data_IF_019505626280
#
_entry.id   IF_019505626280
#
_cell.length_a   1.000
_cell.length_b   1.000
_cell.length_c   1.000
_cell.angle_alpha   90.00
_cell.angle_beta   90.00
_cell.angle_gamma   90.00
#
_symmetry.space_group_name_H-M   'P 1'
#
loop_
_entity.id
_entity.type
_entity.pdbx_description
1 polymer ?
#
# COMPACT_ATOMS: atom_id res chain seq x y z
N UNK A 1 -25.87 43.63 57.16
CA UNK A 1 -26.39 45.28 57.39
C UNK A 1 -27.27 45.72 56.32
N UNK A 2 -28.54 45.84 56.62
CA UNK A 2 -29.55 46.25 55.97
C UNK A 2 -29.58 48.08 55.97
N UNK A 3 -30.07 47.90 54.91
CA UNK A 3 -30.18 50.09 55.23
C UNK A 3 -31.03 50.28 53.63
N UNK A 4 -32.26 50.19 53.33
CA UNK A 4 -33.43 51.50 53.93
C UNK A 4 -33.58 51.44 52.27
N UNK A 5 -34.72 51.59 51.73
CA UNK A 5 -36.60 51.69 52.43
C UNK A 5 -36.86 53.11 51.51
N UNK A 6 -38.08 52.85 51.09
CA UNK A 6 -38.80 54.07 50.83
C UNK A 6 -39.09 54.69 49.18
N UNK A 7 -40.47 53.63 48.90
CA UNK A 7 -41.22 54.66 48.02
C UNK A 7 -41.67 56.25 48.21
N UNK A 8 -41.98 56.88 47.65
CA UNK A 8 -43.41 56.62 46.55
C UNK A 8 -44.10 57.33 45.68
N UNK A 9 -45.18 56.92 44.85
CA UNK A 9 -46.51 57.57 43.93
C UNK A 9 -46.26 58.89 43.88
N UNK A 10 -46.92 59.11 42.26
CA UNK A 10 -47.51 59.43 41.66
C UNK A 10 -47.40 59.80 40.09
N UNK A 11 -48.50 59.40 39.31
CA UNK A 11 -49.83 59.74 38.99
C UNK A 11 -50.15 59.51 37.75
N UNK A 12 -51.30 59.44 37.23
CA UNK A 12 -51.94 58.88 35.97
C UNK A 12 -52.21 60.53 35.27
N UNK A 13 -51.51 60.46 33.79
CA UNK A 13 -52.52 61.08 32.79
C UNK A 13 -51.78 60.71 31.51
N UNK A 14 -53.40 60.00 30.75
CA UNK A 14 -53.08 59.61 29.43
C UNK A 14 -53.36 60.84 28.35
N UNK A 15 -52.62 60.69 27.44
CA UNK A 15 -52.84 61.77 25.96
C UNK A 15 -51.90 60.80 24.67
N UNK A 16 -52.18 60.44 23.65
CA UNK A 16 -51.51 59.56 22.54
C UNK A 16 -51.35 60.85 22.52
N UNK A 17 -50.09 60.62 20.65
CA UNK A 17 -49.98 60.82 19.35
C UNK A 17 -48.51 60.45 19.09
N UNK A 18 -48.77 59.69 17.70
CA UNK A 18 -47.34 60.25 16.27
C UNK A 18 -46.67 59.11 16.98
N UNK A 19 -46.34 58.34 16.37
CA UNK A 19 -45.34 58.03 15.32
C UNK A 19 -43.72 58.14 14.89
N UNK A 20 -42.89 57.18 15.49
CA UNK A 20 -41.77 56.48 14.93
C UNK A 20 -41.01 55.34 15.55
N UNK A 21 -41.49 54.47 14.74
CA UNK A 21 -40.48 53.42 14.72
C UNK A 21 -39.17 53.24 14.08
N UNK A 22 -38.67 53.49 14.61
CA UNK A 22 -36.61 52.96 14.50
C UNK A 22 -36.58 51.51 14.94
N UNK A 23 -37.03 51.13 13.53
CA UNK A 23 -36.15 49.82 13.45
C UNK A 23 -34.64 49.48 13.11
N UNK A 24 -33.94 49.93 13.93
CA UNK A 24 -32.85 49.64 13.97
C UNK A 24 -32.20 47.55 13.52
N UNK A 25 -31.94 47.58 12.43
CA UNK A 25 -31.36 46.03 12.03
C UNK A 25 -30.13 46.49 12.53
N UNK A 26 -29.85 45.44 14.11
CA UNK A 26 -28.43 44.87 14.55
C UNK A 26 -28.21 43.61 13.81
N UNK A 27 -27.65 44.29 12.44
CA UNK A 27 -26.58 43.02 11.58
C UNK A 27 -25.72 42.52 12.65
N UNK A 28 -25.60 41.32 12.82
CA UNK A 28 -25.14 40.15 13.61
C UNK A 28 -24.03 40.00 12.43
N UNK A 29 -22.76 40.89 13.02
CA UNK A 29 -21.74 40.18 11.89
C UNK A 29 -20.78 38.55 12.38
N UNK A 30 -21.82 37.87 12.09
CA UNK A 30 -21.55 36.41 11.63
C UNK A 30 -20.46 36.02 11.01
N UNK A 31 -19.71 36.35 10.86
CA UNK A 31 -17.85 35.85 10.18
C UNK A 31 -18.33 34.48 10.44
N UNK A 32 -18.39 34.01 8.77
CA UNK A 32 -18.31 32.36 9.10
C UNK A 32 -17.04 32.72 8.32
N UNK A 33 -15.79 32.15 9.57
CA UNK A 33 -14.77 31.45 9.29
C UNK A 33 -14.72 30.82 8.19
N UNK A 34 -14.73 30.56 6.97
CA UNK A 34 -14.57 29.34 6.08
C UNK A 34 -13.13 28.64 6.18
N UNK A 35 -13.21 27.58 7.59
CA UNK A 35 -12.57 26.94 7.63
C UNK A 35 -11.69 26.27 5.72
N UNK A 36 -11.18 26.68 5.26
CA UNK A 36 -10.27 26.24 4.22
C UNK A 36 -10.02 25.22 4.74
N UNK A 37 -10.76 23.46 4.30
CA UNK A 37 -9.51 22.52 4.52
C UNK A 37 -8.54 22.85 3.59
N UNK A 38 -7.68 22.58 3.83
CA UNK A 38 -6.68 22.20 2.69
C UNK A 38 -7.06 20.84 1.97
N UNK A 39 -6.92 21.09 0.61
CA UNK A 39 -7.49 20.52 -0.36
C UNK A 39 -6.09 19.21 0.05
N UNK A 40 -6.02 18.13 0.44
CA UNK A 40 -4.33 17.57 0.44
C UNK A 40 -4.48 17.21 -0.64
N UNK A 41 -4.07 17.81 -1.98
CA UNK A 41 -3.85 16.92 -3.07
C UNK A 41 -2.65 15.49 -2.71
N UNK A 42 -3.57 14.65 -3.14
CA UNK A 42 -2.43 13.68 -3.22
C UNK A 42 -0.66 13.89 -3.41
N UNK A 43 -0.13 13.17 -2.81
CA UNK A 43 1.46 13.63 -3.13
C UNK A 43 1.57 13.01 -4.18
N UNK A 44 2.33 13.75 -5.02
CA UNK A 44 2.63 12.66 -5.90
C UNK A 44 4.11 11.84 -5.91
N UNK A 45 3.70 10.80 -5.70
CA UNK A 45 5.60 10.12 -5.47
C UNK A 45 6.42 10.19 -6.74
N UNK A 46 7.28 10.67 -6.68
CA UNK A 46 8.19 10.11 -8.05
C UNK A 46 8.39 8.69 -7.81
N UNK A 47 7.86 8.57 -9.21
CA UNK A 47 8.48 6.55 -9.69
C UNK A 47 9.66 6.40 -10.54
N UNK A 48 10.74 5.56 -9.78
CA UNK A 48 11.86 5.11 -10.84
C UNK A 48 11.12 3.42 -11.50
N UNK A 49 11.55 3.68 -12.31
CA UNK A 49 11.62 2.13 -13.37
C UNK A 49 12.54 1.04 -13.13
N UNK A 50 12.21 0.21 -13.00
CA UNK A 50 13.38 -1.14 -12.96
C UNK A 50 12.91 -2.25 -13.21
N UNK A 51 13.98 -3.52 -13.66
CA UNK A 51 13.57 -4.75 -14.23
C UNK A 51 13.00 -5.62 -13.24
N UNK A 52 12.25 -6.20 -13.46
CA UNK A 52 11.55 -7.44 -12.11
C UNK A 52 12.68 -8.46 -12.60
N UNK A 53 12.89 -9.20 -11.15
CA UNK A 53 13.59 -10.60 -11.84
C UNK A 53 13.34 -11.38 -10.66
N UNK A 54 13.69 -12.72 -10.07
CA UNK A 54 13.28 -13.59 -9.46
C UNK A 54 14.29 -14.50 -9.25
N UNK A 55 13.99 -15.22 -8.05
CA UNK A 55 14.68 -16.68 -7.69
C UNK A 55 13.81 -17.68 -7.11
N UNK A 56 14.16 -18.42 -7.17
CA UNK A 56 13.22 -19.64 -6.90
C UNK A 56 13.81 -20.32 -6.14
N UNK A 57 13.33 -20.88 -4.84
CA UNK A 57 13.92 -21.97 -4.21
C UNK A 57 13.25 -22.76 -3.74
N UNK A 58 12.09 -22.72 -4.27
CA UNK A 58 11.06 -23.89 -4.27
C UNK A 58 11.20 -25.05 -4.55
N UNK A 59 10.90 -26.46 -4.66
CA UNK A 59 10.30 -27.56 -5.70
C UNK A 59 9.02 -26.83 -6.69
N UNK A 60 8.82 -26.00 -7.26
CA UNK A 60 7.21 -26.12 -7.65
C UNK A 60 7.90 -24.66 -8.73
N UNK A 61 7.08 -25.16 -9.70
CA UNK A 61 7.47 -23.67 -11.17
C UNK A 61 6.79 -22.78 -10.64
N UNK A 62 7.30 -21.49 -11.41
CA UNK A 62 6.80 -20.37 -11.12
C UNK A 62 6.29 -19.57 -12.89
N UNK A 63 4.92 -19.94 -13.00
CA UNK A 63 4.41 -19.63 -14.39
C UNK A 63 4.66 -18.22 -14.56
N UNK A 64 3.98 -17.14 -13.40
CA UNK A 64 4.18 -15.52 -13.58
C UNK A 64 3.81 -15.46 -12.36
N UNK A 65 4.43 -13.81 -12.28
CA UNK A 65 3.81 -13.06 -10.78
C UNK A 65 4.05 -11.51 -11.18
N UNK A 66 3.14 -11.01 -10.15
CA UNK A 66 3.08 -9.24 -10.54
C UNK A 66 3.37 -9.13 -8.87
N UNK A 67 3.48 -7.78 -8.85
CA UNK A 67 3.95 -6.94 -8.00
C UNK A 67 3.03 -5.73 -7.92
N UNK A 68 2.01 -5.10 -7.03
CA UNK A 68 1.32 -4.20 -7.36
C UNK A 68 0.78 -3.62 -5.98
N UNK A 69 1.21 -1.96 -6.31
CA UNK A 69 1.14 -1.38 -5.01
C UNK A 69 -0.62 -0.60 -4.68
N UNK A 70 -0.71 0.18 -3.71
CA UNK A 70 -2.09 0.87 -3.63
C UNK A 70 -2.71 1.20 -5.06
N UNK A 71 -4.40 1.01 -4.95
CA UNK A 71 -4.94 1.65 -6.05
C UNK A 71 -4.77 2.52 -6.50
N UNK A 72 -4.66 3.06 -7.43
CA UNK A 72 -4.21 4.33 -8.54
C UNK A 72 -2.56 5.09 -8.39
N UNK A 73 -1.97 4.37 -7.13
CA UNK A 73 -0.27 4.47 -7.45
C UNK A 73 0.46 4.75 -8.54
N UNK A 74 0.48 3.81 -9.28
CA UNK A 74 1.25 3.60 -10.39
C UNK A 74 2.31 2.30 -9.87
N UNK A 75 2.65 2.38 -8.98
CA UNK A 75 3.36 1.54 -8.48
C UNK A 75 3.11 -0.10 -8.29
N UNK A 76 3.94 -0.73 -9.08
CA UNK A 76 4.24 -2.09 -9.55
C UNK A 76 4.83 -2.66 -10.59
N UNK A 77 4.64 -3.84 -10.86
CA UNK A 77 5.34 -4.58 -12.42
C UNK A 77 4.92 -5.95 -12.53
N UNK A 78 5.34 -6.84 -13.47
CA UNK A 78 5.16 -8.15 -13.77
C UNK A 78 6.84 -8.33 -13.91
N UNK A 79 6.40 -10.09 -13.49
CA UNK A 79 7.97 -10.94 -13.53
C UNK A 79 8.16 -11.85 -14.31
N UNK A 80 9.11 -12.32 -14.41
CA UNK A 80 9.13 -13.83 -15.28
C UNK A 80 8.55 -15.09 -14.63
N UNK A 81 8.38 -15.89 -15.78
CA UNK A 81 8.52 -17.74 -15.40
C UNK A 81 9.90 -17.80 -14.42
N UNK A 82 9.51 -19.18 -13.84
CA UNK A 82 10.97 -19.05 -13.23
C UNK A 82 10.79 -20.93 -12.93
N UNK A 83 12.42 -21.25 -13.11
CA UNK A 83 11.95 -23.19 -12.84
C UNK A 83 12.20 -23.07 -11.46
N UNK A 84 11.97 -24.76 -10.72
CA UNK A 84 11.83 -25.07 -10.11
C UNK A 84 13.50 -25.12 -9.30
N UNK A 85 13.77 -24.87 -7.66
CA UNK A 85 15.04 -25.20 -7.26
C UNK A 85 15.59 -26.07 -8.13
N UNK A 86 17.09 -26.01 -7.94
CA UNK A 86 18.02 -26.79 -8.35
C UNK A 86 18.29 -28.12 -7.38
N UNK A 87 18.68 -29.30 -8.42
CA UNK A 87 18.67 -30.60 -7.69
C UNK A 87 20.18 -30.02 -6.24
N UNK A 88 21.06 -29.04 -6.34
CA UNK A 88 22.04 -28.75 -5.83
C UNK A 88 21.83 -28.08 -4.64
N UNK A 89 20.13 -27.73 -4.55
CA UNK A 89 20.12 -26.82 -3.29
C UNK A 89 19.73 -25.44 -4.43
N UNK A 90 20.61 -25.26 -4.98
CA UNK A 90 20.86 -23.19 -5.33
C UNK A 90 19.45 -22.61 -6.07
N UNK A 91 18.97 -22.20 -5.86
CA UNK A 91 17.59 -21.23 -6.56
C UNK A 91 18.10 -20.88 -8.25
N UNK A 92 16.97 -21.23 -8.67
CA UNK A 92 16.90 -21.14 -10.17
C UNK A 92 16.72 -19.72 -10.61
N UNK A 93 17.26 -18.86 -11.42
CA UNK A 93 16.52 -17.69 -11.60
C UNK A 93 15.90 -17.68 -12.58
N UNK A 94 15.21 -16.26 -12.79
CA UNK A 94 13.60 -16.30 -13.66
C UNK A 94 14.29 -16.62 -14.60
N UNK A 95 13.41 -16.62 -15.97
CA UNK A 95 13.52 -16.29 -17.40
C UNK A 95 14.50 -15.47 -17.76
N UNK A 96 13.85 -14.41 -19.01
CA UNK A 96 14.37 -13.35 -19.17
C UNK A 96 13.77 -12.18 -17.91
N UNK A 97 15.04 -10.93 -17.92
CA UNK A 97 14.00 -9.83 -16.53
C UNK A 97 13.53 -9.40 -17.25
N UNK A 98 11.76 -8.92 -16.78
CA UNK A 98 10.52 -8.17 -17.14
C UNK A 98 10.66 -7.10 -16.82
N UNK A 99 11.22 -6.05 -18.04
CA UNK A 99 10.84 -4.34 -17.82
C UNK A 99 9.70 -3.88 -16.75
N UNK A 100 10.09 -3.07 -15.97
CA UNK A 100 9.10 -2.04 -15.91
C UNK A 100 8.23 -1.69 -14.07
N UNK A 101 8.87 -2.76 -13.46
CA UNK A 101 8.70 -1.97 -11.73
C UNK A 101 9.22 -0.88 -11.58
N UNK A 102 7.56 -0.28 -11.40
CA UNK A 102 7.41 1.35 -10.89
C UNK A 102 7.42 1.06 -9.23
N UNK A 103 8.38 1.44 -8.41
CA UNK A 103 8.47 2.09 -6.91
C UNK A 103 8.99 3.23 -6.78
N UNK A 104 8.56 3.75 -5.95
CA UNK A 104 8.94 5.40 -5.11
C UNK A 104 10.21 5.51 -5.19
N UNK A 105 10.83 6.67 -5.58
CA UNK A 105 12.31 7.19 -5.82
C UNK A 105 12.77 6.86 -4.31
N UNK A 106 11.76 7.51 -3.77
CA UNK A 106 12.26 7.38 -2.15
C UNK A 106 11.38 6.57 -0.83
N UNK A 107 12.38 6.10 -0.25
CA UNK A 107 11.53 4.33 0.44
C UNK A 107 10.61 5.59 1.43
N UNK A 108 9.46 4.41 1.14
CA UNK A 108 8.30 4.54 1.89
C UNK A 108 8.06 3.98 3.37
N UNK A 109 7.99 3.73 4.11
CA UNK A 109 7.48 3.00 5.19
C UNK A 109 6.31 2.20 5.45
N UNK A 110 5.31 2.94 4.94
CA UNK A 110 4.13 2.66 5.08
C UNK A 110 3.98 2.21 3.59
N UNK A 111 4.69 2.05 2.92
CA UNK A 111 4.05 1.41 1.46
C UNK A 111 4.36 -0.71 1.75
N UNK A 112 2.58 -0.72 1.34
CA UNK A 112 2.08 -1.96 1.63
C UNK A 112 1.89 -2.36 -0.18
N UNK A 113 2.56 -3.53 -0.49
CA UNK A 113 2.35 -4.30 -1.51
C UNK A 113 2.00 -5.93 -1.41
N UNK A 114 0.96 -6.05 -2.63
CA UNK A 114 0.73 -7.31 -2.74
C UNK A 114 1.40 -8.17 -3.88
N UNK A 115 1.91 -9.24 -3.38
CA UNK A 115 2.76 -9.53 -4.50
C UNK A 115 1.77 -11.39 -4.61
N UNK A 116 1.75 -11.44 -6.12
CA UNK A 116 0.79 -12.59 -6.71
C UNK A 116 1.59 -13.15 -7.66
N UNK A 117 1.46 -14.97 -7.53
CA UNK A 117 2.18 -15.68 -8.38
C UNK A 117 1.35 -16.84 -8.28
N UNK A 118 1.26 -17.18 -9.92
CA UNK A 118 1.10 -18.16 -10.39
C UNK A 118 1.71 -19.64 -10.26
N UNK A 119 2.00 -20.29 -9.56
CA UNK A 119 2.64 -21.57 -8.75
C UNK A 119 2.29 -23.05 -9.72
N UNK A 120 2.56 -23.87 -10.11
CA UNK A 120 2.16 -25.41 -10.65
C UNK A 120 2.82 -26.15 -10.03
N UNK A 121 1.97 -27.11 -8.75
CA UNK A 121 2.26 -28.17 -8.28
C UNK A 121 1.62 -29.43 -8.73
N UNK A 122 2.52 -30.06 -8.26
CA UNK A 122 2.20 -31.71 -8.55
C UNK A 122 1.32 -32.14 -7.28
N UNK A 123 0.16 -32.23 -7.98
CA UNK A 123 -1.02 -33.46 -6.55
C UNK A 123 -0.21 -35.06 -6.31
N UNK A 124 -1.39 -35.54 -5.46
CA UNK A 124 -0.85 -36.55 -5.26
C UNK A 124 -1.29 -37.67 -6.39
N UNK A 125 -2.66 -37.93 -7.01
CA UNK A 125 -2.38 -38.20 -8.37
C UNK A 125 -1.91 -38.00 -9.71
N UNK A 126 -0.44 -37.35 -9.61
CA UNK A 126 0.50 -37.45 -10.67
C UNK A 126 0.54 -35.95 -11.36
N UNK A 127 -0.92 -35.52 -11.53
CA UNK A 127 -1.35 -34.35 -12.03
C UNK A 127 -0.31 -32.79 -11.48
N UNK A 128 -0.19 -32.23 -12.48
CA UNK A 128 0.15 -30.60 -12.44
C UNK A 128 -0.93 -30.08 -12.34
N UNK A 129 -1.00 -28.69 -11.25
CA UNK A 129 -2.27 -27.85 -11.35
C UNK A 129 -1.88 -26.44 -10.88
N UNK A 130 -1.74 -25.79 -11.80
CA UNK A 130 -1.79 -24.23 -11.47
C UNK A 130 -2.58 -23.79 -10.18
N UNK A 131 -1.87 -22.81 -9.50
CA UNK A 131 -2.94 -22.54 -8.23
C UNK A 131 -2.05 -20.90 -8.17
N UNK A 132 -3.17 -19.98 -7.70
CA UNK A 132 -2.47 -18.68 -7.77
C UNK A 132 -2.37 -18.56 -6.38
N UNK A 133 -1.56 -18.04 -6.14
CA UNK A 133 -1.35 -17.58 -4.61
C UNK A 133 -0.99 -15.69 -4.88
N UNK A 134 -1.42 -14.86 -3.03
CA UNK A 134 -0.95 -13.77 -2.65
C UNK A 134 -0.20 -14.21 -1.40
N UNK A 135 0.29 -12.95 -1.07
CA UNK A 135 0.70 -11.90 -0.08
C UNK A 135 0.41 -10.56 -0.05
N UNK A 136 -0.32 -10.59 0.82
CA UNK A 136 -0.72 -8.83 0.94
C UNK A 136 0.63 -9.16 2.29
N UNK A 137 0.48 -6.90 1.96
CA UNK A 137 1.17 -6.72 3.72
C UNK A 137 2.65 -6.60 3.21
N UNK A 138 2.88 -7.08 2.06
CA UNK A 138 4.75 -7.09 1.62
C UNK A 138 5.02 -5.75 2.02
N UNK A 139 6.31 -5.70 2.63
CA UNK A 139 7.27 -4.41 2.80
C UNK A 139 8.22 -4.78 1.98
N UNK A 140 9.06 -3.91 2.04
CA UNK A 140 10.71 -3.51 1.14
C UNK A 140 11.55 -3.04 1.90
N UNK A 141 12.53 -3.60 2.59
CA UNK A 141 13.54 -3.04 3.29
C UNK A 141 13.76 -1.70 2.65
N UNK A 142 14.28 -0.57 3.80
CA UNK A 142 14.85 1.00 3.59
C UNK A 142 16.07 0.89 1.93
N UNK A 143 15.64 1.45 1.41
CA UNK A 143 16.86 1.97 0.06
C UNK A 143 16.90 3.45 -0.33
N UNK A 144 18.06 3.18 -0.80
CA UNK A 144 18.33 4.87 -0.75
C UNK A 144 17.97 5.98 -1.54
N UNK A 145 17.47 7.11 -1.80
CA UNK A 145 16.50 8.02 -2.06
C UNK A 145 17.16 7.69 -3.73
N UNK A 146 16.70 8.20 -4.72
CA UNK A 146 17.12 8.32 -6.23
C UNK A 146 17.40 6.93 -6.73
N UNK A 147 17.70 5.50 -6.20
CA UNK A 147 17.67 4.29 -6.40
C UNK A 147 16.97 3.10 -5.75
N UNK A 148 16.46 2.55 -6.46
CA UNK A 148 15.66 1.53 -6.36
C UNK A 148 16.36 -0.03 -7.18
N UNK A 149 17.13 0.15 -8.07
CA UNK A 149 17.48 -0.66 -8.96
C UNK A 149 16.73 -1.84 -9.48
N UNK A 150 17.07 -3.02 -9.64
CA UNK A 150 16.19 -3.84 -9.98
C UNK A 150 14.94 -4.59 -8.86
N UNK A 151 13.99 -5.08 -8.84
CA UNK A 151 13.06 -5.64 -8.35
C UNK A 151 13.66 -7.21 -8.20
N UNK A 152 13.80 -7.79 -7.28
CA UNK A 152 13.92 -9.33 -7.21
C UNK A 152 12.74 -9.72 -6.12
N UNK A 153 11.69 -10.62 -7.08
CA UNK A 153 11.28 -11.94 -6.49
C UNK A 153 12.15 -12.78 -5.67
N UNK A 154 11.89 -13.24 -4.04
CA UNK A 154 12.89 -14.45 -3.90
C UNK A 154 11.61 -15.15 -3.10
N UNK A 155 11.28 -16.32 -4.18
CA UNK A 155 10.39 -17.39 -3.96
C UNK A 155 10.60 -18.17 -2.88
N UNK A 156 10.53 -18.77 -1.98
CA UNK A 156 10.89 -19.70 -0.59
C UNK A 156 9.75 -20.87 -0.29
N UNK A 157 10.13 -21.42 0.24
CA UNK A 157 9.99 -22.72 0.71
C UNK A 157 8.79 -22.48 1.55
N UNK A 158 7.41 -23.36 1.55
CA UNK A 158 6.46 -23.34 2.20
C UNK A 158 5.64 -21.45 1.44
N UNK A 159 5.63 -21.57 0.19
CA UNK A 159 4.73 -20.34 -0.01
C UNK A 159 5.13 -19.17 0.15
N UNK A 160 6.19 -18.75 0.77
CA UNK A 160 6.57 -17.77 1.21
C UNK A 160 7.42 -16.87 0.02
N UNK A 161 7.35 -15.35 0.21
CA UNK A 161 8.21 -14.61 -0.34
C UNK A 161 8.74 -13.14 0.30
N UNK A 162 9.92 -12.72 -0.45
CA UNK A 162 10.12 -11.78 -0.41
C UNK A 162 10.42 -10.81 -1.19
N UNK A 163 10.65 -9.53 -0.88
CA UNK A 163 11.27 -8.35 -2.27
C UNK A 163 12.62 -8.13 -1.91
N UNK A 164 13.53 -8.14 -2.88
CA UNK A 164 14.92 -7.78 -2.69
C UNK A 164 14.92 -6.45 -3.57
N UNK A 165 15.60 -5.80 -3.77
CA UNK A 165 16.21 -4.54 -4.30
C UNK A 165 17.64 -4.58 -4.62
N UNK A 166 17.99 -4.28 -5.88
CA UNK A 166 19.70 -4.02 -6.08
C UNK A 166 19.85 -2.41 -6.28
N UNK A 167 19.62 -1.90 -5.00
CA UNK A 167 19.58 -0.10 -4.63
C UNK A 167 21.26 0.20 -4.11
N UNK A 168 21.94 -1.24 -3.89
CA UNK A 168 23.06 -1.01 -3.41
C UNK A 168 23.26 -1.04 -1.74
N UNK A 169 21.97 -1.03 -0.70
CA UNK A 169 21.95 -0.79 0.20
C UNK A 169 21.70 -2.35 1.10
N UNK A 170 23.21 -3.28 1.06
CA UNK A 170 23.48 -4.50 1.66
C UNK A 170 22.56 -4.45 3.36
N UNK A 171 23.30 -3.60 4.18
CA UNK A 171 22.78 -3.29 5.53
C UNK A 171 21.43 -3.79 5.66
N UNK A 172 20.20 -2.91 4.62
CA UNK A 172 19.08 -3.43 4.66
C UNK A 172 18.22 -4.80 4.23
N UNK A 173 19.31 -5.69 4.10
CA UNK A 173 19.66 -7.19 3.46
C UNK A 173 18.39 -7.30 1.58
N UNK A 174 18.75 -5.82 1.27
CA UNK A 174 18.93 -5.95 -0.32
C UNK A 174 19.91 -6.72 -0.86
N UNK A 175 20.29 -7.67 -1.11
CA UNK A 175 20.95 -8.70 -1.72
C UNK A 175 20.92 -9.69 -2.20
N UNK A 176 20.00 -9.66 -3.50
CA UNK A 176 19.66 -10.72 -4.00
C UNK A 176 20.51 -11.90 -3.98
N UNK A 177 21.87 -12.09 -3.76
CA UNK A 177 23.00 -13.30 -3.98
C UNK A 177 22.84 -14.03 -2.71
N UNK A 178 22.88 -13.15 -1.40
CA UNK A 178 22.41 -14.10 -0.18
C UNK A 178 21.00 -14.67 -0.40
N UNK A 179 20.59 -15.23 -0.12
CA UNK A 179 19.52 -16.08 0.27
C UNK A 179 18.93 -15.41 1.81
N UNK A 180 17.74 -14.92 1.89
CA UNK A 180 17.20 -14.65 3.35
C UNK A 180 16.89 -15.36 4.00
N UNK A 181 17.42 -15.05 5.10
CA UNK A 181 17.44 -15.75 6.21
C UNK A 181 15.72 -16.39 6.51
N UNK A 182 15.61 -17.67 6.99
CA UNK A 182 14.12 -18.23 7.28
C UNK A 182 13.29 -17.11 8.13
N UNK A 183 14.09 -16.47 9.20
CA UNK A 183 13.34 -15.43 9.71
C UNK A 183 13.87 -13.69 9.34
N UNK A 184 13.98 -13.43 8.71
CA UNK A 184 13.98 -12.56 8.25
C UNK A 184 12.31 -11.69 8.41
N UNK A 185 12.46 -10.29 8.46
CA UNK A 185 11.08 -9.82 8.86
C UNK A 185 10.11 -9.01 7.43
N UNK A 186 11.07 -9.04 6.77
CA UNK A 186 10.17 -9.01 5.27
C UNK A 186 9.68 -10.19 4.44
N UNK A 187 9.80 -11.71 5.28
CA UNK A 187 9.18 -12.32 4.47
C UNK A 187 7.44 -12.53 4.63
N UNK A 188 7.06 -12.85 3.91
CA UNK A 188 5.30 -12.64 3.63
C UNK A 188 4.85 -14.24 3.49
N UNK A 189 4.10 -14.78 4.57
CA UNK A 189 3.97 -16.02 3.77
C UNK A 189 2.39 -15.57 2.91
N UNK A 190 2.60 -16.32 1.77
CA UNK A 190 1.70 -16.39 0.75
C UNK A 190 0.04 -17.14 1.21
N UNK A 191 -0.88 -17.15 0.54
CA UNK A 191 -1.71 -17.61 0.97
C UNK A 191 -2.57 -17.99 -0.74
N UNK A 192 -3.81 -19.20 -0.58
CA UNK A 192 -4.26 -19.10 -1.76
C UNK A 192 -4.93 -18.02 -2.26
N UNK A 193 -5.16 -17.65 -3.49
CA UNK A 193 -5.81 -16.25 -3.57
C UNK A 193 -7.31 -17.07 -4.27
N UNK A 194 -8.21 -17.32 -3.24
CA UNK A 194 -9.39 -17.80 -4.13
C UNK A 194 -10.34 -17.00 -4.89
N UNK A 195 -10.25 -15.47 -4.97
CA UNK A 195 -10.69 -14.99 -6.07
C UNK A 195 -9.44 -15.02 -7.26
N UNK A 196 -8.92 -14.87 -7.38
CA UNK A 196 -7.94 -15.57 -8.69
C UNK A 196 -8.05 -16.66 -9.44
N UNK A 197 -7.82 -17.53 -8.52
CA UNK A 197 -8.10 -19.31 -8.81
C UNK A 197 -9.98 -18.87 -9.66
N UNK A 198 -10.67 -18.23 -9.06
CA UNK A 198 -12.01 -18.33 -9.40
C UNK A 198 -11.81 -17.88 -10.76
N UNK A 199 -11.64 -16.66 -10.95
CA UNK A 199 -11.95 -15.45 -12.21
C UNK A 199 -10.91 -15.52 -13.08
N UNK A 200 -9.96 -16.39 -13.11
CA UNK A 200 -8.47 -17.19 -13.44
C UNK A 200 -7.95 -18.20 -13.14
N UNK A 201 -9.12 -19.41 -13.41
CA UNK A 201 -8.73 -20.82 -13.78
C UNK A 201 -7.34 -20.97 -14.37
N UNK A 202 -6.50 -21.57 -13.75
CA UNK A 202 -5.26 -22.01 -14.31
C UNK A 202 -5.33 -23.03 -14.69
N UNK A 203 -4.72 -23.24 -15.77
CA UNK A 203 -4.27 -24.88 -16.77
C UNK A 203 -3.93 -25.85 -15.50
N UNK A 204 -4.80 -27.07 -16.05
CA UNK A 204 -4.58 -28.07 -15.65
C UNK A 204 -4.01 -29.57 -16.57
N UNK A 205 -3.46 -30.41 -16.05
CA UNK A 205 -3.06 -31.69 -16.86
C UNK A 205 -4.23 -32.80 -17.00
#
# INVERSE_FOLDING_TARGET
MISSIFLPRLGTVLKGAGVALCLSLAACAGGQSHAVTPVEMPRHVELLSGDTKALNYTPWYIHTFAITGPSGSGIGGGGPNVMPVRADGRPSGGGKAVCCTSLPAEWQPDLKLTVRWLVEKKRPDGKTWGYWYKAENVRIAPYSSGNTGDAWAIFLPRDRVRIMLTDGNHDGGNNPNNRPADSDPYIVQGVIDEEWNRLYPPAHD
#
